data_IF_708105380094
#
_entry.id   IF_708105380094
#
_cell.length_a   1.000
_cell.length_b   1.000
_cell.length_c   1.000
_cell.angle_alpha   90.00
_cell.angle_beta   90.00
_cell.angle_gamma   90.00
#
_symmetry.space_group_name_H-M   'P 1'
#
loop_
_entity.id
_entity.type
_entity.pdbx_description
1 polymer ?
#
# COMPACT_ATOMS: atom_id res chain seq x y z
N UNK A 1 25.84 -4.10 12.89
CA UNK A 1 26.71 -5.02 13.80
C UNK A 1 28.06 -4.75 14.66
N UNK A 2 29.01 -4.03 13.66
CA UNK A 2 30.58 -4.17 14.11
C UNK A 2 30.49 -3.26 14.70
N UNK A 3 29.59 -1.92 14.97
CA UNK A 3 29.85 -0.73 15.77
C UNK A 3 28.69 -1.46 17.46
N UNK A 4 27.38 -1.79 17.03
CA UNK A 4 26.68 -2.63 18.13
C UNK A 4 27.83 -3.47 19.23
N UNK A 5 28.48 -4.33 18.36
CA UNK A 5 29.24 -5.05 19.27
C UNK A 5 30.30 -4.64 19.98
N UNK A 6 31.08 -3.36 19.18
CA UNK A 6 31.94 -2.45 19.60
C UNK A 6 31.97 -1.89 20.84
N UNK A 7 30.93 -1.19 21.07
CA UNK A 7 30.48 -0.54 22.21
C UNK A 7 29.31 -1.42 22.64
N UNK A 8 29.30 -2.91 22.72
CA UNK A 8 28.27 -3.65 23.71
C UNK A 8 27.12 -3.38 23.84
N UNK A 9 26.66 -2.43 22.87
CA UNK A 9 25.06 -2.40 22.87
C UNK A 9 23.73 -3.42 22.29
N UNK A 10 24.03 -4.57 22.71
CA UNK A 10 23.39 -5.91 21.90
C UNK A 10 22.45 -5.64 22.45
N UNK A 11 22.47 -5.41 24.52
CA UNK A 11 21.22 -5.66 25.21
C UNK A 11 20.46 -4.69 24.84
N UNK A 12 20.62 -3.09 24.68
CA UNK A 12 20.26 -1.78 24.27
C UNK A 12 19.69 -2.02 23.24
N UNK A 13 20.08 -2.94 22.03
CA UNK A 13 19.32 -2.49 20.64
C UNK A 13 18.43 -3.86 20.82
N UNK A 14 18.54 -5.14 21.84
CA UNK A 14 17.64 -6.41 21.68
C UNK A 14 16.30 -5.87 22.46
N UNK A 15 16.59 -4.60 23.92
CA UNK A 15 15.53 -3.90 24.61
C UNK A 15 14.43 -3.19 23.99
N UNK A 16 15.41 -2.19 22.76
CA UNK A 16 14.75 -1.07 21.64
C UNK A 16 13.57 -2.29 20.80
N UNK A 17 14.16 -3.53 20.25
CA UNK A 17 13.48 -4.18 19.74
C UNK A 17 12.16 -4.48 20.48
N UNK A 18 12.54 -5.18 21.64
CA UNK A 18 11.01 -5.95 22.61
C UNK A 18 10.43 -4.30 23.05
N UNK A 19 11.06 -3.80 22.90
CA UNK A 19 9.97 -2.34 23.44
C UNK A 19 8.96 -2.59 22.45
N UNK A 20 9.50 -2.12 21.37
CA UNK A 20 8.53 -1.73 19.85
C UNK A 20 7.47 -3.07 19.66
N UNK A 21 8.06 -4.64 19.63
CA UNK A 21 7.54 -5.67 19.50
C UNK A 21 6.28 -5.10 20.64
N UNK A 22 6.51 -4.98 21.53
CA UNK A 22 5.32 -4.67 23.03
C UNK A 22 4.52 -3.77 22.71
N UNK A 23 5.05 -2.78 22.03
CA UNK A 23 3.91 -1.52 21.10
C UNK A 23 3.05 -2.82 20.32
N UNK A 24 3.86 -3.06 19.50
CA UNK A 24 2.96 -3.83 18.43
C UNK A 24 2.17 -4.93 18.65
N UNK A 25 2.22 -5.66 20.02
CA UNK A 25 1.45 -6.69 20.42
C UNK A 25 0.81 -5.68 21.37
N UNK A 26 0.58 -4.83 22.29
CA UNK A 26 0.21 -4.01 22.44
C UNK A 26 -1.18 -3.86 22.16
N UNK A 27 -0.65 -2.52 20.74
CA UNK A 27 -2.06 -2.90 19.27
C UNK A 27 -3.03 -3.90 19.10
N UNK A 28 -2.18 -5.53 19.42
CA UNK A 28 -2.73 -6.60 19.17
C UNK A 28 -3.60 -6.98 20.24
N UNK A 29 -3.25 -6.39 21.34
CA UNK A 29 -3.66 -6.83 22.77
C UNK A 29 -5.14 -5.93 23.08
N UNK A 30 -5.19 -4.94 22.33
CA UNK A 30 -6.21 -3.97 22.71
C UNK A 30 -7.56 -4.57 21.75
N UNK A 31 -7.16 -4.88 20.35
CA UNK A 31 -8.05 -5.93 19.43
C UNK A 31 -8.49 -7.18 20.07
N UNK A 32 -7.38 -7.99 21.37
CA UNK A 32 -7.98 -8.58 22.49
C UNK A 32 -9.37 -8.60 23.65
N UNK A 33 -8.85 -7.05 23.97
CA UNK A 33 -9.80 -6.09 24.91
C UNK A 33 -11.16 -6.40 24.12
N UNK A 34 -11.14 -5.74 22.51
CA UNK A 34 -12.13 -5.76 21.88
C UNK A 34 -12.39 -7.43 21.62
N UNK A 35 -11.82 -8.50 22.13
CA UNK A 35 -12.69 -9.92 22.19
C UNK A 35 -13.54 -9.90 23.47
N UNK A 36 -13.27 -9.49 24.27
CA UNK A 36 -14.30 -9.41 25.59
C UNK A 36 -15.46 -9.11 24.84
N UNK A 37 -15.83 -7.85 24.00
CA UNK A 37 -16.50 -7.62 23.26
C UNK A 37 -17.27 -9.03 21.79
N UNK A 38 -15.95 -9.30 21.72
CA UNK A 38 -16.21 -10.37 20.86
C UNK A 38 -16.85 -11.95 21.17
N UNK A 39 -16.83 -11.99 22.50
CA UNK A 39 -17.48 -12.91 23.55
C UNK A 39 -18.86 -13.21 23.56
N UNK A 40 -19.11 -11.58 23.95
CA UNK A 40 -20.52 -11.26 23.87
C UNK A 40 -21.48 -11.22 22.09
N UNK A 41 -20.82 -10.62 21.07
CA UNK A 41 -21.21 -11.06 19.85
C UNK A 41 -20.75 -12.42 19.55
N UNK A 42 -20.21 -13.15 20.56
CA UNK A 42 -20.16 -14.67 20.06
C UNK A 42 -21.27 -14.97 20.80
N UNK A 43 -22.19 -14.90 21.82
CA UNK A 43 -23.10 -15.09 22.33
C UNK A 43 -23.82 -14.92 21.69
N UNK A 44 -24.74 -13.03 21.20
CA UNK A 44 -24.92 -12.82 20.30
C UNK A 44 -25.53 -13.61 18.92
N UNK A 45 -24.33 -13.95 18.76
CA UNK A 45 -23.99 -14.57 17.14
C UNK A 45 -24.24 -16.15 17.08
N UNK A 46 -24.21 -16.99 18.72
CA UNK A 46 -24.15 -17.92 19.10
C UNK A 46 -26.59 -17.99 18.82
N UNK A 47 -26.82 -17.42 19.83
CA UNK A 47 -28.58 -16.88 20.22
C UNK A 47 -28.39 -16.82 18.22
N UNK A 48 -28.54 -15.91 17.53
CA UNK A 48 -29.03 -15.72 16.21
C UNK A 48 -28.63 -17.00 15.55
N UNK A 49 -27.53 -17.40 15.30
CA UNK A 49 -27.39 -18.96 14.90
C UNK A 49 -28.32 -19.68 14.91
N UNK A 50 -29.12 -20.20 16.79
CA UNK A 50 -29.53 -20.94 16.86
C UNK A 50 -31.43 -20.43 16.59
N UNK A 51 -31.67 -19.02 16.81
CA UNK A 51 -32.64 -18.72 15.97
C UNK A 51 -33.02 -18.78 14.31
N UNK A 52 -31.98 -18.68 13.73
CA UNK A 52 -31.75 -18.95 12.44
C UNK A 52 -32.01 -20.38 11.94
N UNK A 53 -31.35 -21.00 12.76
CA UNK A 53 -31.17 -22.82 12.35
C UNK A 53 -32.74 -22.88 13.06
N UNK A 54 -33.53 -22.59 14.05
CA UNK A 54 -34.79 -22.61 14.60
C UNK A 54 -36.03 -22.49 13.22
N UNK A 55 -35.57 -21.10 12.72
CA UNK A 55 -36.66 -20.56 11.76
C UNK A 55 -36.30 -21.24 10.55
N UNK A 56 -35.06 -22.19 10.07
CA UNK A 56 -34.96 -22.63 8.85
C UNK A 56 -36.22 -24.58 9.29
N UNK A 57 -35.52 -24.73 10.09
CA UNK A 57 -36.00 -26.25 10.58
C UNK A 57 -37.65 -25.68 10.91
N UNK A 58 -38.46 -24.80 11.10
CA UNK A 58 -39.64 -24.30 11.12
C UNK A 58 -40.20 -24.26 9.65
N UNK A 59 -39.12 -23.39 8.95
CA UNK A 59 -40.10 -23.33 7.51
C UNK A 59 -39.91 -25.15 6.61
N UNK A 60 -39.11 -25.22 6.71
CA UNK A 60 -38.84 -26.69 7.01
C UNK A 60 -40.00 -27.43 7.03
N UNK A 61 -40.40 -27.76 8.39
CA UNK A 61 -41.62 -28.42 8.67
C UNK A 61 -42.76 -27.76 8.32
N UNK A 62 -42.62 -26.60 8.21
CA UNK A 62 -44.08 -26.07 7.44
C UNK A 62 -44.68 -26.33 6.14
N UNK A 63 -43.11 -26.52 5.20
CA UNK A 63 -43.20 -26.80 4.04
C UNK A 63 -43.78 -28.31 3.94
N UNK A 64 -42.79 -29.55 4.76
CA UNK A 64 -43.34 -30.68 4.58
C UNK A 64 -44.87 -31.12 5.36
N UNK A 65 -44.93 -30.19 6.40
CA UNK A 65 -46.69 -30.85 6.86
C UNK A 65 -47.94 -30.03 5.56
N UNK A 66 -47.31 -29.43 4.91
CA UNK A 66 -48.40 -28.22 4.04
C UNK A 66 -48.26 -29.62 2.59
N UNK A 67 -46.90 -30.21 2.64
CA UNK A 67 -47.32 -31.21 0.99
C UNK A 67 -47.96 -33.18 1.57
N UNK A 68 -47.74 -32.99 3.38
CA UNK A 68 -48.23 -34.65 3.78
C UNK A 68 -49.45 -33.94 4.01
N UNK A 69 -50.37 -33.36 4.11
CA UNK A 69 -51.63 -32.45 3.92
C UNK A 69 -52.68 -32.88 2.73
N UNK A 70 -52.02 -33.06 1.67
CA UNK A 70 -52.70 -33.62 0.29
C UNK A 70 -51.66 -34.98 0.22
N UNK A 71 -52.04 -35.84 -0.26
CA UNK A 71 -53.54 -36.54 -0.45
C UNK A 71 -54.32 -36.96 0.48
N UNK A 72 -54.35 -37.66 1.50
CA UNK A 72 -54.41 -38.50 2.52
C UNK A 72 -56.24 -38.19 3.65
N UNK A 73 -56.81 -37.32 3.20
CA UNK A 73 -58.10 -36.87 3.51
C UNK A 73 -59.10 -36.88 1.68
N UNK A 74 -58.26 -37.56 1.25
CA UNK A 74 -59.12 -37.65 -0.28
C UNK A 74 -59.72 -39.26 -0.71
N UNK A 75 -59.33 -40.14 0.24
CA UNK A 75 -59.46 -41.75 0.18
C UNK A 75 -60.98 -42.37 0.89
N UNK A 76 -61.85 -41.31 1.29
CA UNK A 76 -63.48 -41.55 2.17
C UNK A 76 -64.74 -40.53 1.17
N UNK A 77 -63.87 -39.50 0.48
CA UNK A 77 -64.59 -38.76 -0.90
C UNK A 77 -65.73 -39.17 -1.78
N UNK A 78 -67.07 -39.21 -2.62
CA UNK A 78 -67.47 -39.38 -3.38
C UNK A 78 -66.64 -39.24 -4.63
N UNK A 79 -66.78 -39.84 -6.20
CA UNK A 79 -65.41 -39.24 -6.60
C UNK A 79 -66.25 -38.24 -7.72
N UNK A 80 -66.67 -37.79 -7.55
CA UNK A 80 -67.11 -36.33 -7.76
C UNK A 80 -67.11 -35.20 -7.00
N UNK A 81 -66.43 -35.36 -6.10
CA UNK A 81 -66.13 -34.47 -4.94
C UNK A 81 -64.28 -34.70 -5.47
N UNK A 82 -63.58 -35.81 -6.11
CA UNK A 82 -62.42 -35.76 -6.44
C UNK A 82 -62.13 -35.02 -7.41
N UNK A 83 -62.78 -34.86 -8.56
CA UNK A 83 -62.75 -33.59 -9.51
C UNK A 83 -62.61 -32.43 -9.03
N UNK A 84 -63.45 -32.10 -8.02
CA UNK A 84 -63.54 -30.69 -7.21
C UNK A 84 -62.05 -30.45 -6.74
N UNK A 85 -61.50 -31.31 -6.04
CA UNK A 85 -60.04 -31.29 -5.37
C UNK A 85 -59.07 -31.66 -6.41
N UNK A 86 -59.16 -32.33 -7.36
CA UNK A 86 -57.76 -32.27 -8.59
C UNK A 86 -58.10 -30.87 -9.34
N UNK A 87 -59.29 -30.13 -9.61
CA UNK A 87 -59.33 -28.42 -9.95
C UNK A 87 -59.32 -27.51 -9.53
N UNK A 88 -58.93 -27.84 -8.04
CA UNK A 88 -58.05 -26.75 -6.88
C UNK A 88 -56.91 -27.11 -6.54
N UNK A 89 -56.18 -27.29 -7.80
CA UNK A 89 -54.95 -26.95 -7.89
C UNK A 89 -54.63 -25.12 -8.54
N UNK A 90 -54.64 -24.96 -7.07
CA UNK A 90 -54.95 -23.32 -6.70
C UNK A 90 -53.56 -23.46 -5.76
N UNK A 91 -52.42 -24.45 -5.78
CA UNK A 91 -51.70 -24.60 -4.55
C UNK A 91 -50.47 -24.29 -5.67
N UNK A 92 -50.21 -24.10 -6.55
CA UNK A 92 -49.01 -24.31 -7.24
C UNK A 92 -48.11 -22.96 -7.43
N UNK A 93 -48.52 -21.90 -7.44
CA UNK A 93 -48.40 -20.34 -6.86
C UNK A 93 -47.68 -20.26 -5.43
N UNK A 94 -48.46 -20.67 -4.70
CA UNK A 94 -48.11 -20.80 -2.93
C UNK A 94 -46.96 -21.83 -2.92
N UNK A 95 -47.20 -23.19 -3.43
CA UNK A 95 -46.21 -23.92 -3.23
C UNK A 95 -44.83 -23.58 -4.66
N UNK A 96 -44.82 -23.29 -5.63
CA UNK A 96 -43.35 -22.69 -5.79
C UNK A 96 -43.16 -21.38 -4.96
N UNK A 97 -43.61 -20.82 -5.05
CA UNK A 97 -43.35 -19.25 -3.92
C UNK A 97 -42.72 -20.09 -2.76
N UNK A 98 -43.32 -20.66 -1.84
CA UNK A 98 -42.31 -21.32 -0.93
C UNK A 98 -41.43 -22.30 -0.94
N UNK A 99 -41.13 -23.15 -2.08
CA UNK A 99 -39.97 -23.88 -2.77
C UNK A 99 -39.53 -22.63 -3.44
N UNK A 100 -39.76 -21.77 -3.61
CA UNK A 100 -38.81 -20.35 -4.25
C UNK A 100 -38.28 -19.66 -2.85
N UNK A 101 -38.89 -19.59 -1.73
CA UNK A 101 -38.21 -18.89 -0.80
C UNK A 101 -37.27 -19.75 -0.05
N UNK A 102 -37.70 -20.99 -0.18
CA UNK A 102 -36.96 -22.44 0.58
C UNK A 102 -35.51 -22.28 -0.27
N UNK A 103 -35.68 -22.14 -1.81
CA UNK A 103 -34.59 -22.16 -2.38
C UNK A 103 -33.50 -21.26 -2.24
N UNK A 104 -34.48 -19.77 -2.06
CA UNK A 104 -33.30 -18.75 -1.94
C UNK A 104 -33.00 -18.70 -0.04
N UNK A 105 -34.14 -19.40 0.58
CA UNK A 105 -32.78 -19.31 2.12
C UNK A 105 -32.10 -20.46 2.45
N UNK A 106 -32.12 -21.60 1.34
CA UNK A 106 -31.00 -22.35 1.25
C UNK A 106 -30.09 -22.69 0.52
N UNK A 107 -30.34 -21.61 -0.94
CA UNK A 107 -29.14 -20.87 -1.76
C UNK A 107 -28.40 -19.86 -0.82
N UNK A 108 -29.31 -19.32 0.12
CA UNK A 108 -28.47 -17.83 0.74
C UNK A 108 -27.36 -18.36 1.54
N UNK A 109 -27.95 -19.36 2.62
CA UNK A 109 -27.23 -19.53 3.37
C UNK A 109 -26.15 -20.72 3.64
N UNK A 110 -26.47 -21.92 2.60
CA UNK A 110 -25.77 -23.25 2.27
C UNK A 110 -25.41 -23.51 1.35
N UNK A 111 -25.51 -22.34 -0.05
CA UNK A 111 -23.88 -22.67 -1.15
C UNK A 111 -22.50 -22.12 -0.62
N UNK A 112 -21.74 -22.76 -1.01
CA UNK A 112 -20.34 -22.46 -0.84
C UNK A 112 -20.65 -21.15 -1.80
N UNK A 113 -21.04 -20.64 -2.65
CA UNK A 113 -20.35 -19.55 -3.64
C UNK A 113 -21.22 -18.43 -2.92
N UNK A 114 -22.31 -18.57 -1.99
CA UNK A 114 -22.55 -17.09 -1.36
C UNK A 114 -21.16 -16.89 -0.12
N UNK A 115 -20.59 -17.73 0.91
CA UNK A 115 -19.69 -17.28 1.33
C UNK A 115 -18.89 -17.10 0.38
N UNK A 116 -18.58 -17.54 -0.55
CA UNK A 116 -17.07 -17.51 -1.26
C UNK A 116 -16.94 -16.25 -1.29
N UNK A 117 -18.21 -15.39 -1.42
CA UNK A 117 -17.92 -13.77 -2.04
C UNK A 117 -17.30 -12.61 -1.35
N UNK A 118 -18.34 -13.49 0.31
CA UNK A 118 -17.17 -12.82 1.39
C UNK A 118 -15.98 -12.90 1.54
N UNK A 119 -15.52 -14.47 1.65
CA UNK A 119 -14.08 -14.27 1.62
C UNK A 119 -13.02 -13.47 0.38
N UNK A 120 -13.62 -13.55 -0.66
CA UNK A 120 -13.46 -12.74 -1.46
C UNK A 120 -13.05 -11.46 -1.67
N UNK A 121 -14.20 -10.81 -1.47
CA UNK A 121 -14.45 -9.04 -0.81
C UNK A 121 -13.39 -8.90 0.45
N UNK A 122 -13.24 -10.13 1.28
CA UNK A 122 -12.27 -9.55 2.13
C UNK A 122 -11.00 -9.57 2.24
N UNK A 123 -10.29 -10.63 1.19
CA UNK A 123 -9.15 -10.60 0.61
C UNK A 123 -9.10 -9.54 -0.50
N UNK A 124 -10.02 -9.13 -1.07
CA UNK A 124 -9.73 -8.00 -2.17
C UNK A 124 -9.54 -6.62 -1.31
N UNK A 125 -10.50 -6.39 -0.09
CA UNK A 125 -10.00 -4.75 0.59
C UNK A 125 -8.77 -5.28 1.27
N UNK A 126 -7.98 -5.75 1.65
CA UNK A 126 -6.86 -6.60 2.02
C UNK A 126 -5.58 -5.84 1.22
N UNK A 127 -6.21 -6.30 0.24
CA UNK A 127 -5.38 -6.27 -1.33
C UNK A 127 -5.40 -4.59 -2.02
N UNK A 128 -6.16 -3.95 -1.65
CA UNK A 128 -6.36 -2.13 -1.46
C UNK A 128 -5.90 -1.72 -1.01
N UNK A 129 -5.69 -2.70 0.47
CA UNK A 129 -5.06 -1.81 1.60
C UNK A 129 -3.77 -2.22 1.75
N UNK A 130 -2.72 -2.88 0.98
CA UNK A 130 -1.11 -3.15 1.01
C UNK A 130 -1.17 -2.40 -0.49
N UNK A 131 -2.15 -2.39 -1.16
CA UNK A 131 -1.61 -1.41 -2.71
C UNK A 131 -1.53 -0.04 -2.32
N UNK A 132 -2.13 0.30 -1.59
CA UNK A 132 -2.19 2.15 -1.66
C UNK A 132 -1.28 2.45 -1.39
N UNK A 133 -0.01 1.75 -0.91
CA UNK A 133 1.49 2.35 -0.18
C UNK A 133 2.19 2.54 -2.20
N UNK A 134 1.96 1.12 -2.66
CA UNK A 134 3.04 1.16 -3.61
C UNK A 134 2.35 2.08 -4.44
N UNK A 135 1.17 2.27 -5.05
CA UNK A 135 0.41 2.67 -6.10
C UNK A 135 0.99 4.51 -5.33
N UNK A 136 0.83 4.96 -4.28
CA UNK A 136 1.72 6.40 -4.03
C UNK A 136 3.17 6.24 -3.73
N UNK A 137 3.58 5.29 -4.10
CA UNK A 137 5.09 5.42 -4.66
C UNK A 137 5.97 5.54 -6.27
N UNK A 138 4.12 4.80 -6.70
CA UNK A 138 4.37 4.23 -8.12
C UNK A 138 3.52 5.54 -9.16
N UNK A 139 2.83 6.18 -8.65
CA UNK A 139 1.96 7.49 -8.97
C UNK A 139 2.90 8.92 -8.77
N UNK A 140 3.67 8.71 -7.58
CA UNK A 140 4.88 10.04 -7.36
C UNK A 140 5.46 10.48 -8.36
N UNK A 141 4.94 11.94 -9.01
CA UNK A 141 5.94 12.27 -9.90
C UNK A 141 6.94 13.47 -9.45
N UNK A 142 8.40 13.21 -9.37
CA UNK A 142 9.60 13.47 -8.72
C UNK A 142 9.35 14.86 -8.69
N UNK A 143 10.30 15.50 -8.12
CA UNK A 143 10.55 16.97 -7.36
C UNK A 143 10.86 17.32 -8.39
N UNK A 144 12.13 16.44 -9.08
CA UNK A 144 13.32 16.90 -10.01
C UNK A 144 12.68 16.14 -11.21
N UNK A 145 12.52 16.23 -12.43
CA UNK A 145 11.78 15.64 -13.34
C UNK A 145 12.74 14.72 -14.23
N UNK A 146 14.05 15.82 -14.03
CA UNK A 146 15.27 15.08 -15.00
C UNK A 146 14.83 14.83 -16.45
N UNK A 147 13.69 15.78 -16.47
CA UNK A 147 13.45 16.14 -18.60
C UNK A 147 14.39 16.71 -19.37
N UNK A 148 15.41 17.18 -19.07
CA UNK A 148 16.49 17.96 -19.75
C UNK A 148 16.80 16.75 -21.41
N UNK A 149 16.61 17.65 -21.91
CA UNK A 149 17.23 16.82 -23.62
C UNK A 149 17.99 17.59 -24.46
N UNK A 150 19.41 18.31 -24.08
CA UNK A 150 20.28 18.69 -24.61
C UNK A 150 21.22 17.94 -24.41
N UNK A 151 22.09 17.41 -25.52
CA UNK A 151 23.65 16.89 -25.37
C UNK A 151 24.41 17.70 -26.07
N UNK A 152 24.40 19.03 -25.58
CA UNK A 152 25.56 20.01 -25.82
C UNK A 152 26.92 19.41 -25.88
N UNK A 153 27.78 19.76 -26.62
CA UNK A 153 29.84 19.34 -26.15
C UNK A 153 29.85 20.19 -25.00
N UNK A 154 30.37 19.32 -24.15
CA UNK A 154 30.90 19.81 -22.95
C UNK A 154 32.65 20.06 -22.45
N UNK A 155 32.90 21.52 -22.78
CA UNK A 155 34.50 21.59 -22.44
C UNK A 155 34.85 21.50 -21.03
N UNK A 156 33.67 22.01 -20.38
CA UNK A 156 33.79 21.82 -18.75
C UNK A 156 34.10 23.39 -17.62
N UNK A 157 33.40 24.35 -18.52
CA UNK A 157 33.72 25.67 -17.79
C UNK A 157 31.90 25.35 -16.89
N UNK A 158 31.96 26.00 -15.83
CA UNK A 158 31.08 25.65 -14.87
C UNK A 158 30.33 26.97 -14.03
N UNK A 159 29.22 27.95 -14.10
CA UNK A 159 28.84 29.04 -14.03
C UNK A 159 27.71 29.22 -12.79
N UNK A 160 28.17 29.37 -11.47
CA UNK A 160 27.34 29.91 -10.35
C UNK A 160 26.84 31.26 -10.60
N UNK A 161 25.33 31.49 -10.83
CA UNK A 161 25.28 32.87 -10.31
C UNK A 161 24.23 33.26 -9.96
N UNK A 162 24.75 33.72 -8.41
CA UNK A 162 23.37 34.34 -7.10
C UNK A 162 22.78 32.80 -6.84
N UNK A 163 23.47 32.10 -6.56
CA UNK A 163 22.94 30.44 -5.91
C UNK A 163 22.57 30.69 -4.50
N UNK A 164 20.85 30.70 -3.97
CA UNK A 164 20.96 30.02 -3.18
C UNK A 164 19.97 28.22 -2.93
N UNK A 165 20.86 27.70 -1.99
CA UNK A 165 20.58 26.61 -1.58
C UNK A 165 20.13 26.45 -0.27
N UNK A 166 18.96 25.34 0.06
CA UNK A 166 18.70 24.73 1.44
C UNK A 166 18.34 22.73 1.13
N UNK A 167 18.62 22.31 2.10
CA UNK A 167 18.19 20.85 2.16
C UNK A 167 16.81 20.80 2.39
N UNK A 168 16.09 19.86 1.68
CA UNK A 168 14.72 19.66 1.90
C UNK A 168 14.46 19.06 3.25
N UNK A 169 15.40 18.33 3.88
CA UNK A 169 15.44 17.76 5.18
C UNK A 169 15.76 18.64 6.30
N UNK A 170 15.87 20.16 5.83
CA UNK A 170 16.38 21.07 6.85
C UNK A 170 16.43 22.37 6.16
N UNK A 171 14.69 22.62 6.34
CA UNK A 171 14.42 24.17 5.20
C UNK A 171 14.96 25.65 5.96
N UNK A 172 15.04 25.20 7.33
CA UNK A 172 15.29 26.92 8.25
C UNK A 172 16.68 26.48 8.08
N UNK A 173 17.65 26.27 7.47
CA UNK A 173 19.06 26.18 7.64
C UNK A 173 19.52 26.58 5.95
N UNK A 174 19.68 27.76 5.59
CA UNK A 174 20.41 28.44 4.54
C UNK A 174 21.90 28.06 4.11
N UNK A 175 22.15 27.13 3.45
CA UNK A 175 23.44 26.64 3.20
C UNK A 175 24.54 27.55 1.98
N UNK A 176 23.48 27.86 1.01
CA UNK A 176 24.23 28.82 0.08
C UNK A 176 23.52 29.99 0.00
N UNK A 177 24.04 30.73 -0.12
CA UNK A 177 23.26 32.32 -0.01
C UNK A 177 23.85 33.62 -0.87
N UNK A 178 23.50 33.27 -2.17
CA UNK A 178 24.19 34.06 -3.02
C UNK A 178 25.62 34.04 -3.53
N UNK A 179 25.41 32.60 -4.13
CA UNK A 179 26.94 31.59 -4.21
C UNK A 179 27.24 32.56 -5.95
N UNK A 180 28.08 33.14 -6.48
CA UNK A 180 28.74 33.56 -7.43
C UNK A 180 30.44 32.77 -7.43
N UNK A 181 30.02 31.99 -8.54
CA UNK A 181 31.37 31.15 -8.48
C UNK A 181 31.83 30.75 -10.33
N UNK A 182 32.76 30.84 -10.66
CA UNK A 182 33.19 30.64 -12.03
C UNK A 182 34.09 29.67 -12.12
N UNK A 183 33.78 28.23 -12.65
CA UNK A 183 35.44 27.34 -12.73
C UNK A 183 35.82 27.37 -14.45
N UNK A 184 36.78 27.89 -14.50
CA UNK A 184 37.04 27.24 -15.94
C UNK A 184 37.57 26.01 -16.51
N UNK A 185 37.17 26.02 -17.99
CA UNK A 185 37.11 24.38 -18.34
C UNK A 185 39.31 24.37 -18.62
N UNK A 186 38.91 23.31 -17.92
CA UNK A 186 40.86 21.98 -17.88
C UNK A 186 41.42 23.16 -16.51
N UNK A 187 40.15 24.01 -16.02
CA UNK A 187 41.45 24.65 -14.39
C UNK A 187 40.97 23.30 -13.51
N UNK A 188 41.99 22.99 -12.44
CA UNK A 188 42.13 22.23 -11.07
C UNK A 188 40.97 24.02 -10.03
N UNK A 189 40.15 23.74 -9.49
CA UNK A 189 40.05 24.55 -8.62
C UNK A 189 39.58 23.87 -7.46
N UNK A 190 39.96 24.16 -6.23
CA UNK A 190 40.35 23.81 -4.60
C UNK A 190 39.17 25.06 -4.09
N UNK A 191 38.35 23.72 -3.09
CA UNK A 191 37.24 24.58 -2.46
C UNK A 191 37.81 24.57 -0.62
N UNK A 192 38.16 25.56 -0.45
CA UNK A 192 38.65 25.49 0.67
C UNK A 192 37.72 26.70 1.56
N UNK A 193 37.19 25.66 3.39
CA UNK A 193 36.50 26.24 4.27
C UNK A 193 36.33 25.85 5.46
N UNK A 194 35.66 26.23 6.44
CA UNK A 194 35.01 25.44 7.70
C UNK A 194 34.05 24.40 7.00
N UNK A 195 34.36 23.52 8.47
CA UNK A 195 33.65 22.71 8.47
C UNK A 195 32.46 22.89 8.10
N UNK A 196 30.84 22.22 7.00
CA UNK A 196 29.50 22.97 7.44
C UNK A 196 29.68 24.52 6.01
N UNK A 197 30.85 25.10 5.37
CA UNK A 197 30.62 26.10 4.97
C UNK A 197 29.90 25.45 3.13
N UNK A 198 29.44 24.41 3.62
CA UNK A 198 28.89 24.07 1.96
C UNK A 198 29.40 23.90 0.69
N UNK A 199 31.05 23.46 0.86
CA UNK A 199 31.41 22.94 0.07
C UNK A 199 30.74 21.79 -0.36
N UNK A 200 30.51 20.85 -0.15
CA UNK A 200 29.71 19.41 -0.65
C UNK A 200 28.41 19.59 -1.11
N UNK A 201 27.76 20.91 -0.74
CA UNK A 201 26.75 20.70 -0.81
C UNK A 201 26.86 21.73 -2.76
N UNK A 202 27.96 22.52 -2.69
CA UNK A 202 28.38 22.86 -4.22
C UNK A 202 28.82 21.61 -5.47
N UNK A 203 29.20 20.39 -4.74
CA UNK A 203 29.16 19.53 -5.35
C UNK A 203 28.46 18.73 -5.53
N UNK A 204 27.17 18.44 -5.07
CA UNK A 204 25.89 17.90 -5.05
C UNK A 204 25.25 18.76 -5.84
N UNK A 205 25.30 20.36 -6.07
CA UNK A 205 24.52 21.27 -6.88
C UNK A 205 25.11 20.82 -8.61
N UNK A 206 26.30 20.83 -8.76
CA UNK A 206 27.36 20.50 -9.72
C UNK A 206 26.66 18.79 -10.62
N UNK A 207 26.07 17.87 -9.65
CA UNK A 207 25.53 16.84 -9.64
C UNK A 207 24.52 16.73 -10.72
N UNK A 208 23.97 17.85 -10.05
CA UNK A 208 22.10 17.81 -10.49
C UNK A 208 21.66 17.00 -9.15
N UNK A 209 22.27 17.09 -8.29
CA UNK A 209 21.13 16.03 -7.20
C UNK A 209 20.19 16.81 -6.41
N UNK A 210 20.36 18.13 -6.53
CA UNK A 210 19.37 18.91 -6.22
C UNK A 210 19.64 20.07 -7.07
N UNK A 211 18.55 20.94 -6.84
CA UNK A 211 18.12 21.92 -7.70
C UNK A 211 18.62 23.03 -6.66
N UNK A 212 19.19 24.36 -7.20
CA UNK A 212 19.53 25.59 -6.48
C UNK A 212 17.53 26.20 -6.25
N UNK A 213 17.19 26.88 -4.82
CA UNK A 213 15.81 27.87 -4.18
C UNK A 213 15.92 28.73 -5.21
N UNK A 214 16.99 30.01 -5.78
CA UNK A 214 17.49 30.53 -6.38
C UNK A 214 18.82 30.72 -7.11
N UNK A 215 18.55 31.38 -8.69
CA UNK A 215 19.78 31.41 -8.92
C UNK A 215 20.07 30.66 -10.30
N UNK A 216 21.48 30.43 -10.75
CA UNK A 216 21.71 29.51 -11.85
C UNK A 216 22.62 28.83 -11.69
N UNK A 217 22.69 27.53 -12.39
CA UNK A 217 24.24 26.52 -12.58
C UNK A 217 24.14 26.60 -13.84
N UNK A 218 25.21 27.04 -14.79
CA UNK A 218 25.59 26.81 -15.93
C UNK A 218 26.97 25.69 -16.29
N UNK A 219 27.07 24.91 -17.32
CA UNK A 219 27.80 24.73 -17.85
C UNK A 219 28.09 24.54 -19.84
N UNK A 220 28.99 25.15 -19.78
CA UNK A 220 29.05 25.96 -21.34
C UNK A 220 28.34 27.20 -21.68
N UNK A 221 27.82 27.12 -20.46
CA UNK A 221 26.76 28.55 -21.08
C UNK A 221 25.12 27.33 -21.09
N UNK A 222 25.15 26.66 -20.77
CA UNK A 222 23.46 25.71 -21.06
C UNK A 222 23.41 25.63 -19.72
N UNK A 223 22.20 25.89 -19.03
CA UNK A 223 21.71 25.28 -17.68
C UNK A 223 21.65 24.16 -17.62
N UNK A 224 21.87 23.52 -16.48
CA UNK A 224 22.23 22.10 -15.98
C UNK A 224 20.84 21.36 -16.02
N UNK A 225 19.59 22.23 -16.13
CA UNK A 225 18.29 21.74 -15.89
C UNK A 225 18.10 21.01 -17.46
N UNK A 226 18.50 21.86 -18.19
CA UNK A 226 18.25 21.28 -19.72
C UNK A 226 18.82 20.47 -20.48
N UNK A 227 20.03 19.66 -19.58
CA UNK A 227 20.82 18.94 -20.44
C UNK A 227 20.37 17.76 -20.02
N UNK A 228 20.77 16.49 -20.64
CA UNK A 228 19.95 15.47 -20.84
C UNK A 228 20.81 14.80 -19.17
N UNK A 229 20.04 14.32 -18.48
CA UNK A 229 20.78 13.81 -17.10
C UNK A 229 21.57 12.51 -17.09
N UNK A 230 21.15 11.54 -17.76
CA UNK A 230 22.02 10.40 -18.80
C UNK A 230 23.32 11.54 -19.51
N UNK A 231 23.33 11.78 -20.32
CA UNK A 231 24.45 12.42 -21.24
C UNK A 231 25.26 13.42 -20.05
N UNK A 232 24.26 13.90 -18.95
CA UNK A 232 25.31 15.00 -17.90
C UNK A 232 26.04 13.84 -16.63
N UNK A 233 25.83 12.94 -16.39
CA UNK A 233 26.65 11.93 -15.72
C UNK A 233 27.40 10.95 -16.18
N UNK A 234 27.66 10.13 -17.67
CA UNK A 234 28.01 10.16 -18.23
C UNK A 234 29.60 11.16 -18.63
N UNK A 235 29.56 12.27 -18.38
CA UNK A 235 30.65 13.42 -18.53
C UNK A 235 31.57 13.66 -17.23
N UNK A 236 30.50 13.45 -16.28
CA UNK A 236 31.17 13.87 -14.89
C UNK A 236 31.22 12.51 -13.93
N UNK A 237 32.35 12.45 -13.63
CA UNK A 237 32.67 11.81 -12.36
C UNK A 237 32.58 11.96 -11.05
N UNK A 238 32.41 11.44 -9.83
CA UNK A 238 32.70 11.93 -8.43
C UNK A 238 33.33 11.07 -7.78
N UNK A 239 34.51 11.81 -7.23
CA UNK A 239 34.81 10.35 -5.76
C UNK A 239 34.68 10.72 -4.82
N UNK A 240 33.58 9.98 -4.06
CA UNK A 240 33.17 10.05 -2.65
C UNK A 240 34.30 10.06 -1.66
N UNK A 241 34.32 10.85 -0.53
CA UNK A 241 35.49 10.60 0.29
C UNK A 241 34.85 9.01 1.08
N UNK A 242 33.95 9.06 1.68
CA UNK A 242 33.59 7.55 1.63
C UNK A 242 33.05 6.70 0.31
N UNK A 243 34.08 6.02 0.04
CA UNK A 243 33.06 5.05 -1.40
C UNK A 243 32.52 3.98 -1.16
N UNK A 244 31.06 3.99 -1.84
CA UNK A 244 30.30 3.17 -1.89
C UNK A 244 30.97 1.98 -2.91
N UNK A 245 31.20 0.45 -2.32
CA UNK A 245 30.93 -0.72 -3.27
C UNK A 245 29.81 -1.79 -2.95
N UNK A 246 29.47 -2.10 -4.57
CA UNK A 246 28.72 -3.06 -4.40
C UNK A 246 29.02 -4.05 -4.33
N UNK A 247 28.05 -5.21 -3.71
CA UNK A 247 28.01 -6.00 -2.98
C UNK A 247 29.03 -7.06 -4.33
N UNK A 248 30.55 -7.49 -4.81
CA UNK A 248 30.47 -8.51 -6.04
C UNK A 248 31.97 -8.54 -5.60
N UNK A 249 32.58 -8.74 -6.68
CA UNK A 249 33.98 -8.70 -7.10
C UNK A 249 34.38 -7.29 -7.37
N UNK A 250 35.71 -7.04 -7.55
CA UNK A 250 36.39 -5.69 -7.62
C UNK A 250 36.45 -5.36 -9.51
N UNK A 251 36.55 -6.50 -10.10
CA UNK A 251 36.38 -6.36 -11.30
C UNK A 251 34.89 -5.70 -12.00
N UNK A 252 33.79 -6.10 -11.03
CA UNK A 252 32.90 -5.78 -11.14
C UNK A 252 32.04 -4.26 -11.15
N UNK A 253 32.84 -3.59 -9.60
CA UNK A 253 32.84 -2.38 -9.65
C UNK A 253 33.68 -1.12 -10.20
N UNK A 254 34.26 -1.64 -11.41
CA UNK A 254 35.55 -1.01 -11.99
C UNK A 254 34.48 -0.96 -13.49
#
# INVERSE_FOLDING_TARGET
MRTVRSFACERREADRFEHKLGDTLRMNRKKWVRSIIWVWIAIAYMGYSWNTEFCDNAILVAVLYDDYRGPNQISSLPVATRRKFICKSSHNVFNAFTALIFAFSRAGMKQPNTLNIGYVMTGLMECVGASRKVFEYMLRDPEIANDGKREPPLEGQIKFENVYFTYPSRPNNIVLKGLDLTIRAGQTTALVGPSGGGKSSIVALIQHFYEPDKGTITIDGVNVKDISHMYYHHKVAMVAQEPVLYNGSVRYNI
#
